data_IF_792186620785
#
_entry.id   IF_792186620785
#
_cell.length_a   1.000
_cell.length_b   1.000
_cell.length_c   1.000
_cell.angle_alpha   90.00
_cell.angle_beta   90.00
_cell.angle_gamma   90.00
#
_symmetry.space_group_name_H-M   'P 1'
#
loop_
_entity.id
_entity.type
_entity.pdbx_description
1 polymer ?
#
# COMPACT_ATOMS: atom_id res chain seq x y z
N UNK A 1 -9.32 1.37 -23.08
CA UNK A 1 -10.49 1.77 -23.01
C UNK A 1 -10.75 2.00 -21.69
N UNK A 2 -11.12 3.40 -21.35
CA UNK A 2 -11.49 3.58 -19.56
C UNK A 2 -12.25 2.35 -19.15
N UNK A 3 -11.84 1.30 -18.29
CA UNK A 3 -12.29 0.70 -17.51
C UNK A 3 -12.33 0.49 -16.38
N UNK A 4 -13.11 -0.55 -15.57
CA UNK A 4 -13.19 -0.32 -13.88
C UNK A 4 -12.06 -0.67 -13.46
N UNK A 5 -11.02 -1.48 -14.14
CA UNK A 5 -9.92 -1.72 -13.13
C UNK A 5 -8.89 -0.31 -13.23
N UNK A 6 -9.07 0.60 -14.57
CA UNK A 6 -8.72 1.71 -14.67
C UNK A 6 -8.85 2.76 -13.52
N UNK A 7 -9.97 2.85 -13.74
CA UNK A 7 -11.03 3.75 -12.78
C UNK A 7 -10.64 3.96 -11.14
N UNK A 8 -11.08 2.37 -10.84
CA UNK A 8 -11.19 1.84 -9.77
C UNK A 8 -9.70 1.79 -8.90
N UNK A 9 -8.71 0.73 -9.50
CA UNK A 9 -7.47 1.06 -8.87
C UNK A 9 -6.40 1.51 -9.66
N UNK A 10 -6.41 1.89 -10.90
CA UNK A 10 -5.19 2.38 -11.69
C UNK A 10 -4.28 3.65 -10.81
N UNK A 11 -3.06 3.58 -10.84
CA UNK A 11 -2.67 5.40 -10.46
C UNK A 11 -3.18 6.20 -11.30
N UNK A 12 -2.60 7.28 -10.71
CA UNK A 12 -2.34 9.07 -11.39
C UNK A 12 -1.33 9.11 -12.21
N UNK A 13 -1.25 9.72 -13.24
CA UNK A 13 0.18 9.50 -14.08
C UNK A 13 0.98 8.80 -14.78
N UNK A 14 0.03 7.21 -14.55
CA UNK A 14 1.08 5.86 -15.20
C UNK A 14 0.31 6.04 -16.40
N UNK A 15 1.22 4.96 -17.43
CA UNK A 15 0.60 5.02 -18.80
C UNK A 15 -0.61 3.52 -18.85
N UNK A 16 -1.59 3.55 -18.29
CA UNK A 16 -2.47 2.27 -18.78
C UNK A 16 -2.84 1.76 -20.55
N UNK A 17 -1.85 0.98 -20.66
CA UNK A 17 -1.20 0.37 -21.69
C UNK A 17 -2.97 -0.48 -22.26
N UNK A 18 -3.61 0.17 -23.28
CA UNK A 18 -4.93 -0.53 -23.93
C UNK A 18 -4.87 0.52 -25.21
N UNK A 19 -5.87 -0.29 -25.99
CA UNK A 19 -6.67 0.04 -27.23
C UNK A 19 -7.53 1.25 -26.62
N UNK A 20 -7.62 2.27 -27.49
CA UNK A 20 -8.39 3.35 -27.03
C UNK A 20 -9.47 3.80 -28.77
N UNK A 21 -10.86 4.00 -27.99
CA UNK A 21 -11.54 4.17 -29.20
C UNK A 21 -11.18 5.53 -29.59
N UNK A 22 -11.32 5.88 -31.36
CA UNK A 22 -11.18 7.33 -32.20
C UNK A 22 -11.61 8.23 -32.00
N UNK A 23 -13.05 7.69 -31.30
CA UNK A 23 -14.12 9.13 -31.39
C UNK A 23 -14.92 8.81 -29.53
N UNK A 24 -15.16 9.84 -28.96
CA UNK A 24 -15.32 9.87 -27.88
C UNK A 24 -17.05 9.22 -27.62
N UNK A 25 -18.03 8.72 -28.18
CA UNK A 25 -19.09 8.13 -28.60
C UNK A 25 -18.91 6.87 -28.14
N UNK A 26 -17.61 6.13 -28.52
CA UNK A 26 -17.18 4.75 -28.55
C UNK A 26 -16.85 4.67 -27.24
N UNK A 27 -16.59 5.42 -26.10
CA UNK A 27 -15.95 5.27 -25.09
C UNK A 27 -16.66 4.75 -23.74
N UNK A 28 -16.34 3.56 -23.49
CA UNK A 28 -17.13 3.38 -22.72
C UNK A 28 -17.74 3.85 -21.54
N UNK A 29 -18.71 3.36 -20.66
CA UNK A 29 -19.03 4.22 -19.35
C UNK A 29 -19.44 3.29 -18.28
N UNK A 30 -18.51 2.68 -18.00
CA UNK A 30 -18.32 1.46 -17.23
C UNK A 30 -18.80 1.84 -15.63
N UNK A 31 -19.54 1.11 -14.96
CA UNK A 31 -19.97 1.06 -13.52
C UNK A 31 -18.95 0.73 -13.03
N UNK A 32 -18.70 1.60 -12.03
CA UNK A 32 -17.74 1.42 -10.67
C UNK A 32 -18.30 1.67 -9.44
N UNK A 33 -17.20 0.15 -8.96
CA UNK A 33 -17.83 0.41 -7.31
C UNK A 33 -16.45 0.60 -6.12
N UNK A 34 -16.79 2.04 -5.50
CA UNK A 34 -15.92 2.37 -4.68
C UNK A 34 -16.53 3.11 -2.97
N UNK A 35 -16.03 3.12 -2.03
CA UNK A 35 -16.16 3.74 -1.20
C UNK A 35 -17.28 5.05 -1.13
N UNK A 36 -18.44 5.19 -0.26
CA UNK A 36 -19.05 6.54 -0.68
C UNK A 36 -19.28 7.27 1.06
N UNK A 37 -18.44 8.37 0.92
CA UNK A 37 -18.59 9.06 2.41
C UNK A 37 -19.92 9.28 2.81
N UNK A 38 -20.47 9.26 2.08
CA UNK A 38 -22.23 10.15 2.34
C UNK A 38 -22.80 8.75 3.26
N UNK A 39 -22.97 7.45 2.43
CA UNK A 39 -23.47 5.98 2.78
C UNK A 39 -22.43 5.14 3.86
N UNK A 40 -21.23 5.93 3.90
CA UNK A 40 -20.13 5.03 4.57
C UNK A 40 -20.62 3.43 4.40
N UNK A 41 -20.26 3.21 3.04
CA UNK A 41 -20.24 1.59 2.43
C UNK A 41 -19.62 1.58 0.66
N UNK A 42 -19.19 0.81 0.47
CA UNK A 42 -19.17 0.52 -0.82
C UNK A 42 -20.59 0.16 -1.32
N UNK A 43 -20.40 1.58 -2.25
CA UNK A 43 -21.62 1.78 -3.53
C UNK A 43 -20.98 1.82 -5.41
N UNK A 44 -22.15 1.53 -5.92
CA UNK A 44 -21.87 1.68 -7.45
C UNK A 44 -21.86 3.10 -7.61
N UNK A 45 -20.91 3.38 -8.36
CA UNK A 45 -20.87 4.93 -8.98
C UNK A 45 -21.68 4.84 -10.46
N UNK A 46 -22.10 5.46 -11.38
CA UNK A 46 -22.87 5.73 -12.30
C UNK A 46 -22.26 6.99 -13.05
N UNK A 47 -21.37 6.84 -14.14
CA UNK A 47 -21.26 8.04 -14.88
C UNK A 47 -22.32 8.81 -15.11
N UNK A 48 -22.10 10.27 -15.31
CA UNK A 48 -23.63 10.81 -15.20
C UNK A 48 -23.29 12.04 -16.73
N UNK A 49 -22.21 12.19 -16.90
CA UNK A 49 -21.70 13.09 -17.97
C UNK A 49 -21.27 12.48 -19.42
N UNK A 50 -21.15 12.99 -20.31
CA UNK A 50 -21.26 12.66 -21.57
C UNK A 50 -19.58 13.56 -21.72
N UNK A 51 -19.13 12.28 -22.71
CA UNK A 51 -17.37 12.59 -22.90
C UNK A 51 -17.45 13.83 -23.40
N UNK A 52 -18.26 14.16 -24.57
CA UNK A 52 -18.08 15.18 -25.67
C UNK A 52 -19.25 16.06 -24.88
N UNK A 53 -19.70 16.23 -23.67
CA UNK A 53 -20.13 17.39 -23.13
C UNK A 53 -20.05 18.83 -23.00
N UNK A 54 -18.82 19.03 -23.46
CA UNK A 54 -18.20 20.46 -23.20
C UNK A 54 -17.73 21.04 -24.83
N UNK A 55 -18.03 19.62 -26.05
CA UNK A 55 -17.33 19.55 -27.27
C UNK A 55 -18.72 19.93 -28.57
N UNK A 56 -17.93 20.33 -29.66
CA UNK A 56 -19.00 20.57 -30.67
C UNK A 56 -19.87 19.39 -31.24
N UNK A 57 -19.54 17.96 -31.26
CA UNK A 57 -19.97 17.20 -31.70
C UNK A 57 -19.98 15.67 -30.79
N UNK A 58 -20.67 14.65 -31.13
CA UNK A 58 -21.04 13.90 -30.17
C UNK A 58 -19.51 12.62 -30.62
N UNK A 59 -19.31 12.44 -31.76
CA UNK A 59 -17.58 11.46 -32.61
C UNK A 59 -16.69 12.46 -32.36
N UNK A 60 -15.99 13.42 -31.52
CA UNK A 60 -15.27 13.92 -31.31
C UNK A 60 -13.87 13.18 -31.26
N UNK A 61 -12.95 12.88 -31.51
CA UNK A 61 -11.48 12.42 -31.97
C UNK A 61 -10.83 13.11 -30.45
N UNK A 62 -10.77 11.44 -30.07
CA UNK A 62 -10.05 11.05 -29.11
C UNK A 62 -8.82 11.25 -28.46
N UNK A 63 -7.80 11.28 -30.19
CA UNK A 63 -6.62 11.37 -29.73
C UNK A 63 -5.81 12.58 -29.73
N UNK A 64 -4.78 12.17 -28.40
CA UNK A 64 -3.76 13.64 -27.82
C UNK A 64 -4.85 14.35 -26.77
N UNK A 65 -5.91 14.14 -26.92
CA UNK A 65 -6.97 14.82 -25.67
C UNK A 65 -7.25 14.12 -24.17
N UNK A 66 -7.73 15.46 -23.46
CA UNK A 66 -8.32 14.68 -22.30
C UNK A 66 -9.49 15.30 -22.14
N UNK A 67 -10.21 14.05 -21.06
CA UNK A 67 -11.64 14.38 -20.92
C UNK A 67 -12.24 14.03 -19.53
N UNK A 68 -13.53 14.40 -19.16
CA UNK A 68 -13.48 14.56 -17.90
C UNK A 68 -14.99 12.87 -17.73
N UNK A 69 -14.74 12.53 -16.78
CA UNK A 69 -16.00 11.32 -16.41
C UNK A 69 -16.16 11.81 -14.84
N UNK A 70 -17.47 12.21 -14.91
CA UNK A 70 -17.86 12.31 -13.76
C UNK A 70 -19.16 11.32 -13.48
N UNK A 71 -18.93 10.78 -12.02
CA UNK A 71 -19.57 9.44 -11.41
C UNK A 71 -20.27 10.07 -10.21
N UNK A 72 -21.53 9.55 -10.21
CA UNK A 72 -22.26 9.89 -8.97
C UNK A 72 -22.92 8.76 -8.43
N UNK A 73 -22.97 8.47 -6.86
CA UNK A 73 -23.62 7.29 -6.30
C UNK A 73 -24.84 7.16 -6.52
N UNK A 74 -25.03 5.69 -7.17
CA UNK A 74 -26.24 5.27 -7.12
C UNK A 74 -27.18 4.76 -5.80
N UNK A 75 -26.50 5.18 -4.71
CA UNK A 75 -27.63 5.02 -3.77
C UNK A 75 -28.24 6.44 -3.00
N UNK A 76 -26.92 7.46 -3.17
CA UNK A 76 -27.27 8.17 -2.15
C UNK A 76 -27.66 9.49 -3.07
N UNK A 77 -27.14 9.70 -4.61
CA UNK A 77 -27.42 10.53 -5.40
C UNK A 77 -26.69 11.73 -5.11
N UNK A 78 -25.83 11.96 -3.78
CA UNK A 78 -25.16 12.98 -3.46
C UNK A 78 -23.69 13.60 -3.88
N UNK A 79 -23.36 12.18 -3.48
CA UNK A 79 -21.73 12.24 -3.67
C UNK A 79 -21.25 11.81 -5.08
N UNK A 80 -20.60 12.78 -5.49
CA UNK A 80 -19.66 12.82 -7.30
C UNK A 80 -18.16 12.53 -6.53
N UNK A 81 -17.62 11.85 -7.78
CA UNK A 81 -16.15 11.56 -8.13
C UNK A 81 -16.20 11.71 -9.44
N UNK A 82 -14.71 12.51 -9.86
CA UNK A 82 -14.60 12.64 -10.92
C UNK A 82 -12.74 12.49 -11.23
N UNK A 83 -12.77 12.10 -12.65
CA UNK A 83 -11.54 11.95 -13.21
C UNK A 83 -10.86 12.63 -14.58
N UNK A 84 -9.91 12.67 -14.73
CA UNK A 84 -9.41 13.44 -15.67
C UNK A 84 -8.63 12.34 -16.76
N UNK A 85 -9.10 12.45 -17.88
CA UNK A 85 -8.32 10.99 -18.34
C UNK A 85 -7.47 11.73 -19.41
N UNK A 86 -6.51 11.63 -19.79
CA UNK A 86 -5.82 11.67 -21.15
C UNK A 86 -5.70 10.38 -21.37
N UNK A 87 -5.13 10.63 -23.11
CA UNK A 87 -5.18 9.60 -24.01
C UNK A 87 -4.02 10.00 -25.35
N UNK A 88 -3.22 8.88 -25.31
CA UNK A 88 -2.40 8.79 -26.12
C UNK A 88 -2.78 9.72 -27.68
N UNK A 89 -1.57 10.07 -28.20
CA UNK A 89 -1.68 10.56 -29.73
C UNK A 89 -2.06 9.24 -30.87
N UNK A 90 -1.29 7.97 -29.93
CA UNK A 90 -1.57 7.08 -31.13
C UNK A 90 -2.40 6.07 -30.62
N UNK A 91 -3.29 6.37 -29.53
CA UNK A 91 -4.37 5.81 -29.08
C UNK A 91 -3.86 4.16 -28.79
N UNK A 92 -2.55 4.33 -27.90
CA UNK A 92 -1.97 2.89 -27.20
C UNK A 92 -2.06 2.86 -25.78
N UNK A 93 -2.36 3.86 -25.01
CA UNK A 93 -2.75 3.90 -23.87
C UNK A 93 -3.57 5.16 -22.76
N UNK A 94 -3.79 5.30 -22.00
CA UNK A 94 -4.81 6.08 -21.32
C UNK A 94 -3.86 5.85 -20.16
N UNK A 95 -4.08 7.65 -19.46
CA UNK A 95 -3.88 7.79 -18.24
C UNK A 95 -4.44 8.92 -17.44
N UNK A 96 -5.16 8.88 -15.86
CA UNK A 96 -5.60 9.69 -15.36
C UNK A 96 -4.66 10.71 -15.08
N UNK A 97 -4.86 12.21 -15.05
CA UNK A 97 -4.07 13.33 -15.08
C UNK A 97 -4.75 13.89 -13.69
N UNK A 98 -5.88 13.44 -13.09
CA UNK A 98 -6.36 14.20 -12.18
C UNK A 98 -7.09 13.37 -11.83
N UNK A 99 -7.72 13.32 -10.77
CA UNK A 99 -8.90 12.71 -9.62
C UNK A 99 -9.29 13.69 -8.13
N UNK A 100 -10.77 13.65 -7.97
CA UNK A 100 -11.66 14.04 -7.10
C UNK A 100 -12.63 13.23 -6.42
N UNK A 101 -12.76 12.90 -5.36
CA UNK A 101 -11.92 13.42 -4.48
C UNK A 101 -10.29 12.45 -4.80
N UNK A 102 -9.35 12.90 -3.71
CA UNK A 102 -7.96 12.64 -3.92
C UNK A 102 -8.22 10.91 -3.79
N UNK A 103 -7.41 10.31 -4.59
CA UNK A 103 -7.12 8.89 -4.31
C UNK A 103 -6.44 8.14 -3.17
N UNK A 104 -6.99 8.35 -2.15
CA UNK A 104 -7.33 7.37 -0.89
C UNK A 104 -6.19 5.64 -1.21
N UNK A 105 -5.18 5.16 -1.04
CA UNK A 105 -5.09 3.92 -0.96
C UNK A 105 -4.99 3.86 0.60
N UNK A 106 -6.20 2.64 0.43
CA UNK A 106 -6.15 1.82 1.47
C UNK A 106 -4.80 0.42 1.70
N UNK A 107 -4.41 1.17 2.95
CA UNK A 107 -3.24 0.53 3.63
C UNK A 107 -3.38 -0.93 3.90
N UNK A 108 -2.14 -1.58 4.18
CA UNK A 108 -2.25 -3.34 4.32
C UNK A 108 -2.63 -2.78 6.33
N UNK A 109 -3.90 -3.61 6.98
CA UNK A 109 -4.69 -3.04 8.29
C UNK A 109 -3.34 -3.35 9.57
N UNK A 110 -3.08 -4.37 9.09
CA UNK A 110 -1.79 -4.67 10.19
C UNK A 110 -0.82 -3.63 10.74
N UNK A 111 -0.27 -2.98 9.19
CA UNK A 111 0.80 -1.73 9.30
C UNK A 111 -0.24 -0.58 9.76
N UNK A 112 -1.59 -0.13 9.60
CA UNK A 112 -2.40 0.94 10.09
C UNK A 112 -2.47 0.76 11.17
N UNK A 113 -2.79 -0.67 12.08
CA UNK A 113 -2.85 -0.79 13.50
C UNK A 113 -1.60 -0.95 14.22
N UNK A 114 -0.36 -0.79 13.52
CA UNK A 114 0.99 -0.94 14.09
C UNK A 114 1.30 0.53 14.31
N UNK A 115 0.91 1.21 12.91
CA UNK A 115 1.46 2.61 13.19
C UNK A 115 0.80 3.35 13.73
N UNK A 116 -0.46 3.37 13.79
CA UNK A 116 -1.51 4.03 14.71
C UNK A 116 -1.68 5.70 14.30
N UNK A 117 -1.39 6.43 15.09
CA UNK A 117 -1.53 8.06 14.64
C UNK A 117 -0.97 8.62 13.60
N UNK A 118 0.51 7.58 13.20
CA UNK A 118 1.25 7.40 12.12
C UNK A 118 1.19 6.95 10.98
N UNK A 119 -0.43 6.42 10.64
CA UNK A 119 -0.88 5.73 9.78
C UNK A 119 -0.94 6.45 8.40
N UNK A 120 -1.00 7.57 8.74
CA UNK A 120 -1.29 9.14 7.73
C UNK A 120 0.44 9.01 6.79
N UNK A 121 1.17 8.51 7.61
CA UNK A 121 2.64 8.74 6.55
C UNK A 121 2.88 7.38 5.27
N UNK A 122 1.85 6.26 5.99
CA UNK A 122 1.90 5.39 5.32
C UNK A 122 0.57 5.41 3.98
N UNK A 123 -0.36 6.24 4.42
CA UNK A 123 -0.99 6.49 3.05
C UNK A 123 -0.18 7.53 2.19
N UNK A 124 0.40 8.50 2.81
CA UNK A 124 1.04 9.48 1.86
C UNK A 124 2.65 8.73 0.69
N UNK A 125 3.29 8.01 1.72
CA UNK A 125 3.87 6.84 1.14
C UNK A 125 3.43 6.16 -0.41
N UNK A 126 2.33 5.28 0.54
CA UNK A 126 1.43 4.63 -0.94
C UNK A 126 0.74 5.77 -2.46
N UNK A 127 0.24 7.26 -1.48
CA UNK A 127 0.25 7.95 -2.63
C UNK A 127 1.65 8.23 -3.54
N UNK A 128 2.57 8.66 -3.06
CA UNK A 128 3.73 9.01 -3.87
C UNK A 128 4.02 7.96 -4.47
N UNK A 129 4.19 6.73 -4.15
CA UNK A 129 4.58 5.74 -4.88
C UNK A 129 3.63 5.44 -6.32
N UNK A 130 2.52 5.26 -5.79
CA UNK A 130 0.93 5.35 -6.80
C UNK A 130 1.44 6.44 -8.18
N UNK A 131 1.70 7.72 -7.27
CA UNK A 131 1.99 8.86 -8.20
C UNK A 131 3.37 8.69 -9.13
N UNK A 132 4.19 7.83 -8.72
CA UNK A 132 5.51 7.89 -9.32
C UNK A 132 6.56 8.78 -8.56
N UNK A 133 6.20 9.14 -7.80
CA UNK A 133 7.24 10.38 -6.36
C UNK A 133 8.26 9.54 -5.96
N UNK A 134 9.12 8.50 -6.26
CA UNK A 134 9.88 7.69 -5.95
C UNK A 134 10.48 8.52 -4.52
N UNK A 135 11.07 9.44 -4.76
CA UNK A 135 11.97 10.04 -3.55
C UNK A 135 11.34 10.48 -2.08
N UNK A 136 10.05 10.55 -3.09
CA UNK A 136 8.49 10.83 -1.71
C UNK A 136 8.43 9.71 -1.46
N UNK A 137 8.00 8.81 -1.98
CA UNK A 137 7.65 7.57 -1.79
C UNK A 137 8.68 6.74 -0.66
N UNK A 138 9.77 6.62 -0.93
CA UNK A 138 11.37 6.43 -0.01
C UNK A 138 11.39 7.24 0.80
N UNK A 139 11.44 8.31 1.18
CA UNK A 139 11.44 8.82 2.51
C UNK A 139 9.91 8.95 3.64
N UNK A 140 8.50 8.56 2.83
CA UNK A 140 7.55 8.54 3.62
C UNK A 140 7.80 7.05 4.33
N UNK A 141 8.32 5.51 3.37
CA UNK A 141 8.78 4.09 3.82
C UNK A 141 9.77 4.55 5.13
N UNK A 142 10.50 5.03 4.59
CA UNK A 142 11.94 5.29 5.98
C UNK A 142 11.82 5.56 7.27
N UNK A 143 10.61 6.63 7.41
CA UNK A 143 9.97 7.42 8.33
C UNK A 143 9.62 6.25 8.57
N UNK A 144 8.30 5.67 8.14
CA UNK A 144 7.62 4.44 8.73
C UNK A 144 8.32 3.98 9.54
N UNK A 145 9.16 3.18 8.84
CA UNK A 145 10.72 2.00 9.52
C UNK A 145 11.38 2.89 10.74
N UNK A 146 11.40 4.03 10.94
CA UNK A 146 12.03 4.17 12.05
C UNK A 146 10.84 4.45 13.05
N UNK A 147 9.89 4.97 13.24
CA UNK A 147 8.72 4.55 13.93
C UNK A 147 8.07 3.80 14.45
N UNK A 148 7.93 2.72 13.74
CA UNK A 148 7.69 1.25 13.83
C UNK A 148 8.72 0.11 14.15
N UNK A 149 10.03 0.76 14.14
CA UNK A 149 11.08 -0.71 13.99
C UNK A 149 11.28 -0.81 15.55
N UNK A 150 10.80 -0.03 16.92
CA UNK A 150 11.00 -0.64 18.26
C UNK A 150 9.67 -1.04 18.37
N UNK A 151 8.72 -1.29 17.81
CA UNK A 151 7.34 -1.99 18.44
C UNK A 151 7.60 -3.59 17.55
N UNK A 152 8.04 -3.45 15.96
CA UNK A 152 7.87 -4.38 15.37
C UNK A 152 8.72 -5.51 16.15
N UNK A 153 10.24 -4.83 16.68
CA UNK A 153 11.47 -5.91 17.37
C UNK A 153 10.99 -6.03 18.47
N UNK A 154 10.11 -5.49 19.12
CA UNK A 154 9.29 -6.14 20.26
C UNK A 154 8.24 -7.07 20.45
N UNK A 155 7.58 -6.83 19.15
CA UNK A 155 6.89 -8.03 18.66
C UNK A 155 7.33 -9.38 18.29
N UNK A 156 8.81 -9.09 17.30
CA UNK A 156 9.43 -10.48 16.99
C UNK A 156 9.45 -11.04 18.38
N UNK A 157 10.47 -10.44 19.60
CA UNK A 157 10.67 -10.76 20.77
C UNK A 157 10.06 -12.34 21.13
N UNK A 158 8.25 -11.26 20.72
CA UNK A 158 7.19 -12.62 21.44
C UNK A 158 7.26 -13.56 20.64
N UNK A 159 7.82 -14.18 19.66
CA UNK A 159 7.89 -15.52 18.53
C UNK A 159 8.92 -15.96 19.02
N UNK A 160 10.26 -16.05 20.17
CA UNK A 160 11.02 -16.56 20.90
C UNK A 160 10.97 -17.12 22.11
N UNK A 161 11.85 -18.26 22.12
CA UNK A 161 11.80 -18.45 23.31
C UNK A 161 13.11 -19.37 23.75
N UNK A 162 13.33 -19.29 24.92
CA UNK A 162 14.30 -20.42 25.31
C UNK A 162 16.00 -19.44 25.27
N UNK A 163 17.20 -19.85 24.73
CA UNK A 163 18.31 -19.20 24.50
C UNK A 163 18.01 -17.70 23.94
N UNK A 164 17.77 -18.36 22.62
CA UNK A 164 17.13 -17.42 21.63
C UNK A 164 16.24 -15.93 21.76
N UNK A 165 15.05 -16.36 22.87
CA UNK A 165 14.95 -14.71 23.38
C UNK A 165 15.95 -14.50 23.96
N UNK A 166 16.71 -15.09 25.48
CA UNK A 166 17.56 -14.35 25.97
C UNK A 166 18.62 -13.31 25.10
N UNK A 167 19.70 -14.19 23.79
CA UNK A 167 20.40 -13.39 23.18
C UNK A 167 19.65 -12.09 22.26
N UNK A 168 18.23 -12.70 21.74
CA UNK A 168 17.32 -11.80 20.99
C UNK A 168 17.20 -10.03 22.08
N UNK A 169 16.69 -10.02 23.34
CA UNK A 169 16.76 -9.49 24.41
C UNK A 169 17.64 -8.65 24.78
N UNK A 170 18.76 -9.21 24.88
CA UNK A 170 20.11 -8.98 25.08
C UNK A 170 20.39 -7.58 23.79
N UNK A 171 20.17 -7.96 22.59
CA UNK A 171 20.54 -6.98 21.80
C UNK A 171 19.27 -6.02 21.27
N UNK A 172 18.36 -6.27 21.36
CA UNK A 172 16.76 -5.62 22.26
C UNK A 172 17.26 -4.52 22.83
N UNK A 173 18.04 -4.61 23.73
CA UNK A 173 17.98 -3.89 24.93
C UNK A 173 19.27 -2.65 23.85
N UNK A 174 20.16 -3.42 23.79
CA UNK A 174 21.71 -2.39 22.78
C UNK A 174 20.87 -2.03 21.87
N UNK A 175 19.49 -1.75 21.29
CA UNK A 175 19.05 -0.97 20.45
C UNK A 175 18.49 0.25 21.02
N UNK A 176 18.03 0.27 22.43
CA UNK A 176 17.35 1.07 23.07
C UNK A 176 18.41 2.70 23.34
N UNK A 177 20.12 1.91 23.10
CA UNK A 177 20.98 2.53 23.36
C UNK A 177 21.32 3.78 22.08
N UNK A 178 20.47 3.61 21.16
CA UNK A 178 20.94 4.38 19.73
C UNK A 178 19.30 4.66 19.36
N UNK A 179 19.16 5.96 18.86
CA UNK A 179 18.13 6.55 18.06
C UNK A 179 18.27 6.02 16.31
N UNK A 180 19.67 5.46 16.02
CA UNK A 180 19.32 5.69 14.71
C UNK A 180 19.04 4.17 13.85
N UNK A 181 18.20 4.12 13.40
CA UNK A 181 17.25 2.86 12.56
C UNK A 181 17.94 1.75 12.24
N UNK A 182 19.12 2.31 11.22
CA UNK A 182 20.24 1.73 10.71
C UNK A 182 20.90 0.99 12.16
N UNK A 183 21.24 1.36 12.85
CA UNK A 183 22.51 0.48 13.69
C UNK A 183 21.64 -0.13 14.69
N UNK A 184 20.24 0.09 15.05
CA UNK A 184 19.13 -1.15 15.73
C UNK A 184 19.27 -2.16 14.77
N UNK A 185 19.16 -2.02 13.73
CA UNK A 185 18.33 -3.10 12.69
C UNK A 185 20.18 -3.87 12.75
N UNK A 186 20.88 -3.52 12.22
CA UNK A 186 22.16 -4.04 12.67
C UNK A 186 22.14 -4.86 13.63
N UNK A 187 22.67 -4.39 14.58
CA UNK A 187 22.18 -5.31 16.14
C UNK A 187 21.36 -6.52 16.03
N UNK A 188 19.98 -6.54 15.30
CA UNK A 188 19.65 -7.68 15.34
C UNK A 188 18.94 -8.76 14.25
N UNK A 189 19.59 -8.06 13.12
CA UNK A 189 19.45 -8.55 11.73
C UNK A 189 19.83 -10.34 11.85
N UNK A 190 20.75 -10.32 12.35
CA UNK A 190 21.57 -12.20 12.60
C UNK A 190 20.95 -12.66 13.55
N UNK A 191 19.63 -12.53 14.18
CA UNK A 191 19.09 -12.81 15.27
C UNK A 191 17.31 -13.30 15.14
N UNK A 192 16.95 -13.07 13.55
CA UNK A 192 15.47 -13.07 13.01
C UNK A 192 15.29 -14.49 13.21
N UNK A 193 14.26 -15.27 13.72
CA UNK A 193 13.98 -16.48 13.87
C UNK A 193 13.98 -16.76 12.04
N UNK A 194 13.75 -18.25 12.04
CA UNK A 194 13.79 -18.91 10.72
C UNK A 194 12.24 -18.34 10.17
N UNK A 195 11.33 -18.28 10.74
CA UNK A 195 10.20 -18.11 10.42
C UNK A 195 9.56 -16.90 9.58
N UNK A 196 10.79 -16.05 9.80
CA UNK A 196 10.87 -14.30 9.38
C UNK A 196 11.79 -14.39 8.14
N UNK A 197 12.38 -15.57 7.67
CA UNK A 197 13.47 -15.59 6.70
C UNK A 197 13.19 -16.39 5.44
N UNK A 198 12.47 -16.22 4.70
CA UNK A 198 11.89 -16.70 3.43
C UNK A 198 13.11 -17.09 2.70
N UNK A 199 12.95 -18.84 2.32
CA UNK A 199 14.14 -18.80 1.77
C UNK A 199 15.70 -18.71 1.75
N UNK A 200 15.50 -18.37 3.48
CA UNK A 200 16.90 -17.76 3.83
C UNK A 200 17.45 -16.39 4.00
N UNK A 201 16.37 -15.90 2.92
CA UNK A 201 16.42 -14.47 2.93
C UNK A 201 16.28 -13.19 4.26
N UNK A 202 17.77 -12.45 4.71
CA UNK A 202 17.29 -11.94 6.03
C UNK A 202 16.41 -10.12 5.62
N UNK A 203 14.89 -10.36 5.58
CA UNK A 203 14.66 -9.21 5.13
C UNK A 203 14.74 -7.95 5.68
N UNK A 204 15.57 -7.74 7.72
CA UNK A 204 15.69 -6.79 8.12
C UNK A 204 17.43 -6.23 7.60
N UNK A 205 18.22 -7.40 7.17
CA UNK A 205 19.30 -7.02 6.73
C UNK A 205 19.25 -6.24 5.05
N UNK A 206 18.01 -6.63 4.79
CA UNK A 206 17.36 -5.86 3.11
C UNK A 206 16.91 -4.37 3.26
N UNK A 207 16.46 -4.25 4.92
CA UNK A 207 15.85 -3.02 4.82
C UNK A 207 17.66 -2.46 5.24
N UNK A 208 18.08 -2.44 5.89
CA UNK A 208 19.19 -1.86 6.46
C UNK A 208 19.95 -1.40 5.22
N UNK A 209 20.19 -2.14 4.27
CA UNK A 209 21.38 -1.65 3.12
C UNK A 209 20.13 -0.90 2.11
N UNK A 210 19.36 -0.92 2.26
CA UNK A 210 17.90 0.37 1.83
C UNK A 210 17.88 1.25 2.53
N UNK A 211 17.98 1.44 3.49
CA UNK A 211 18.04 2.62 4.30
C UNK A 211 19.22 3.42 4.52
N UNK A 212 20.32 2.65 4.56
CA UNK A 212 21.87 3.19 4.22
C UNK A 212 22.88 3.67 2.93
N UNK A 213 21.75 3.32 2.13
CA UNK A 213 22.51 3.55 0.46
C UNK A 213 21.81 5.13 0.57
N UNK A 214 21.36 5.97 1.21
CA UNK A 214 20.97 7.50 1.39
C UNK A 214 20.05 7.56 -0.17
N UNK A 215 19.18 8.94 -0.09
CA UNK A 215 18.78 9.27 -1.49
C UNK A 215 19.61 10.05 -2.46
N UNK A 216 21.02 9.80 -2.28
CA UNK A 216 22.22 10.59 -3.00
C UNK A 216 22.78 10.46 -4.01
N UNK A 217 22.00 10.99 -5.60
CA UNK A 217 22.20 11.04 -6.53
C UNK A 217 21.33 9.96 -7.23
N UNK A 218 20.72 9.29 -6.70
CA UNK A 218 19.27 8.54 -7.53
C UNK A 218 18.18 8.74 -8.15
N UNK A 219 18.07 8.47 -9.13
CA UNK A 219 16.63 9.27 -9.95
C UNK A 219 15.20 8.80 -9.27
N UNK A 220 14.43 9.64 -9.73
CA UNK A 220 13.32 9.10 -8.89
C UNK A 220 12.45 7.67 -9.08
N UNK A 221 12.70 7.14 -10.32
CA UNK A 221 12.86 5.82 -10.77
C UNK A 221 13.41 4.96 -10.03
N UNK A 222 14.66 5.17 -9.67
CA UNK A 222 15.16 4.06 -8.63
C UNK A 222 14.53 3.99 -7.24
N UNK A 223 14.73 5.38 -6.47
CA UNK A 223 13.63 5.32 -5.31
C UNK A 223 12.42 4.86 -5.42
N UNK A 224 11.74 4.98 -6.47
CA UNK A 224 10.36 4.14 -6.66
C UNK A 224 10.77 2.31 -6.58
N UNK A 225 11.23 2.09 -7.00
CA UNK A 225 11.72 0.97 -7.07
C UNK A 225 12.15 0.21 -5.58
N UNK A 226 13.26 0.94 -5.08
CA UNK A 226 13.73 0.87 -3.54
C UNK A 226 12.37 0.96 -2.38
N UNK A 227 11.49 1.95 -3.07
CA UNK A 227 10.19 2.38 -2.46
C UNK A 227 9.22 1.56 -1.99
N UNK A 228 8.72 0.72 -3.26
CA UNK A 228 8.14 -0.40 -3.21
C UNK A 228 9.00 -1.87 -2.61
N UNK A 229 10.23 -1.99 -2.38
CA UNK A 229 11.36 -3.34 -2.08
C UNK A 229 10.87 -2.70 -0.44
N UNK A 230 11.21 -2.12 0.31
CA UNK A 230 10.85 -1.25 1.49
C UNK A 230 9.55 -1.91 1.79
N UNK A 231 8.83 -1.37 1.00
CA UNK A 231 7.25 -1.39 2.09
C UNK A 231 6.63 -2.83 1.56
N UNK A 232 7.20 -3.32 0.72
CA UNK A 232 7.07 -5.53 0.69
C UNK A 232 7.00 -6.15 1.49
N UNK A 233 8.94 -5.78 2.24
CA UNK A 233 9.28 -6.09 3.17
C UNK A 233 9.10 -5.87 4.42
N UNK A 234 8.40 -4.30 4.75
CA UNK A 234 7.71 -4.19 5.79
C UNK A 234 6.32 -5.09 6.39
N UNK A 235 5.80 -4.85 5.06
CA UNK A 235 3.77 -5.32 5.16
C UNK A 235 4.33 -7.08 4.94
N UNK A 236 5.58 -7.72 4.84
CA UNK A 236 5.64 -9.09 4.68
C UNK A 236 6.26 -9.49 6.27
N UNK A 237 6.97 -8.57 6.88
CA UNK A 237 7.40 -9.04 8.03
C UNK A 237 6.30 -8.35 9.39
N UNK A 238 5.52 -7.74 9.55
CA UNK A 238 4.23 -7.22 10.34
C UNK A 238 3.33 -8.12 10.00
N UNK A 239 2.77 -8.62 8.41
CA UNK A 239 2.12 -9.58 8.88
C UNK A 239 2.30 -10.89 9.21
N UNK A 240 2.91 -11.58 8.60
CA UNK A 240 4.24 -12.80 8.89
C UNK A 240 3.99 -12.70 10.76
N UNK A 241 4.59 -11.33 11.77
CA UNK A 241 4.88 -11.67 13.01
C UNK A 241 3.27 -12.14 13.56
N UNK A 242 2.49 -10.61 12.81
CA UNK A 242 0.75 -10.82 13.35
C UNK A 242 0.23 -12.61 13.21
N UNK A 243 0.06 -12.80 11.85
CA UNK A 243 -0.06 -14.61 11.82
C UNK A 243 0.41 -15.53 12.78
N UNK A 244 1.72 -15.46 12.98
CA UNK A 244 2.22 -16.45 13.75
C UNK A 244 1.93 -16.11 15.16
N UNK A 245 1.84 -15.40 15.56
CA UNK A 245 1.13 -14.95 17.37
C UNK A 245 -0.43 -15.20 16.88
N UNK A 246 -0.98 -14.95 16.33
CA UNK A 246 -2.55 -15.29 16.12
C UNK A 246 -2.83 -17.45 16.18
N UNK A 247 -1.77 -17.68 14.91
CA UNK A 247 -1.99 -19.13 15.36
C UNK A 247 -1.11 -19.71 17.17
N UNK A 248 -0.23 -19.24 16.77
CA UNK A 248 0.30 -19.56 18.56
C UNK A 248 -0.81 -19.60 19.65
N UNK A 249 -1.65 -18.18 19.60
CA UNK A 249 -2.72 -18.25 20.66
C UNK A 249 -3.68 -19.08 20.50
N UNK A 250 -4.39 -19.24 19.60
CA UNK A 250 -5.54 -20.05 18.95
C UNK A 250 -5.11 -21.61 19.47
N UNK A 251 -3.70 -21.94 18.89
CA UNK A 251 -3.50 -23.58 19.29
C UNK A 251 -3.18 -23.73 20.74
N UNK A 252 -2.46 -22.94 21.52
CA UNK A 252 -2.65 -22.63 22.95
C UNK A 252 -3.78 -22.76 23.56
N UNK A 253 -4.77 -22.10 23.20
CA UNK A 253 -6.31 -22.05 23.54
C UNK A 253 -6.96 -23.14 23.41
N UNK A 254 -6.98 -23.50 22.45
CA UNK A 254 -7.18 -25.24 21.81
C UNK A 254 -7.04 -26.30 22.80
N UNK A 255 -5.64 -26.19 23.07
CA UNK A 255 -5.03 -27.38 23.64
C UNK A 255 -5.31 -27.06 25.47
N UNK A 256 -5.40 -25.80 25.68
CA UNK A 256 -6.05 -25.40 27.34
C UNK A 256 -7.29 -26.14 27.12
N UNK A 257 -8.33 -25.72 26.85
CA UNK A 257 -9.83 -25.73 26.54
C UNK A 257 -9.61 -27.83 26.46
N UNK A 258 -9.12 -28.52 25.78
CA UNK A 258 -8.72 -29.77 25.58
C UNK A 258 -8.57 -30.70 26.95
N UNK A 259 -7.48 -29.75 27.99
CA UNK A 259 -6.97 -30.35 29.39
C UNK A 259 -7.88 -30.19 30.35
N UNK A 260 -8.47 -28.56 30.09
CA UNK A 260 -9.60 -28.54 31.08
C UNK A 260 -10.76 -29.51 31.04
N UNK A 261 -11.10 -30.54 29.67
CA UNK A 261 -11.94 -31.38 29.96
C UNK A 261 -11.76 -32.74 29.86
N UNK A 262 -10.31 -33.19 29.77
CA UNK A 262 -9.65 -33.84 30.18
C UNK A 262 -9.86 -33.91 31.97
N UNK A 263 -9.09 -32.68 32.71
CA UNK A 263 -9.49 -32.86 34.28
C UNK A 263 -10.87 -32.79 34.74
N UNK A 264 -12.11 -32.68 33.98
CA UNK A 264 -13.14 -32.41 34.43
C UNK A 264 -14.11 -33.83 34.56
N UNK A 265 -13.30 -34.71 34.27
CA UNK A 265 -13.91 -36.16 34.05
C UNK A 265 -12.71 -37.20 35.03
#
# INVERSE_FOLDING_TARGET
>A
MPSKEFLEQYPLYRKFICSVPDTTDELPKPRINMLCPRCDSEQTFRQTNEYHETLPYLNFPTKGRVFRAVFLCSHCDDYERHFFIAIDGHLKWLMKVGQHPSWEIQGDPNIEKLLGTHSGFYRKGLVCESQGYGIGAFGYYRRIVEEVIDELLSEISGLLSGDELTRFSSALDRTRATIVTQEKIELVKDLLPGILRPDGMNPLSVLHSSLSEGLHAESDDVCLEQAAIVRQILVYLVNQVAASKATSREFTDSMRRLMEKKSAK
#
